data_IF_343076698438
#
_entry.id   IF_343076698438
#
_cell.length_a   1.000
_cell.length_b   1.000
_cell.length_c   1.000
_cell.angle_alpha   90.00
_cell.angle_beta   90.00
_cell.angle_gamma   90.00
#
_symmetry.space_group_name_H-M   'P 1'
#
loop_
_entity.id
_entity.type
_entity.pdbx_description
1 polymer ?
#
# COMPACT_ATOMS: atom_id res chain seq x y z
N UNK A 1 3.86 13.23 -1.27
CA UNK A 1 3.41 12.88 -0.01
C UNK A 1 3.23 11.51 0.71
N UNK A 2 1.28 11.77 0.71
CA UNK A 2 1.09 10.69 1.14
C UNK A 2 1.31 9.20 1.00
N UNK A 3 1.85 8.78 -0.32
CA UNK A 3 2.45 7.69 -0.69
C UNK A 3 4.04 7.21 0.53
N UNK A 4 4.60 8.35 0.74
CA UNK A 4 5.77 7.76 1.47
C UNK A 4 5.23 7.94 2.60
N UNK A 5 4.49 8.69 3.30
CA UNK A 5 3.58 8.12 5.04
C UNK A 5 3.03 6.92 4.85
N UNK A 6 2.33 6.35 4.11
CA UNK A 6 1.78 5.40 4.00
C UNK A 6 2.75 3.86 3.72
N UNK A 7 3.88 4.36 3.64
CA UNK A 7 4.52 2.99 3.64
C UNK A 7 4.14 1.71 2.51
N UNK A 8 5.08 0.56 2.83
CA UNK A 8 4.70 -0.53 1.74
C UNK A 8 5.23 -0.18 0.76
N UNK A 9 4.76 -0.88 -0.58
CA UNK A 9 5.15 -1.25 -1.76
C UNK A 9 5.09 0.60 -2.49
N UNK A 10 4.03 0.98 -2.09
CA UNK A 10 3.96 2.63 -2.86
C UNK A 10 5.06 3.63 -2.27
N UNK A 11 5.04 3.44 -1.04
CA UNK A 11 6.35 4.43 -0.63
C UNK A 11 7.76 3.98 -1.24
N UNK A 12 8.16 2.69 -1.43
CA UNK A 12 9.17 2.22 -2.33
C UNK A 12 9.05 2.77 -3.95
N UNK A 13 8.44 2.70 -4.28
CA UNK A 13 8.03 3.79 -5.64
C UNK A 13 8.69 5.28 -5.99
N UNK A 14 7.57 5.80 -4.26
CA UNK A 14 7.68 6.76 -4.08
C UNK A 14 9.06 7.55 -4.64
N UNK A 15 9.95 6.91 -3.32
CA UNK A 15 10.66 6.94 -2.96
C UNK A 15 11.85 7.36 -4.33
N UNK A 16 11.53 7.00 -5.51
CA UNK A 16 12.49 6.37 -6.83
C UNK A 16 12.22 8.13 -7.13
N UNK A 17 11.03 8.56 -7.38
CA UNK A 17 10.58 9.81 -7.61
C UNK A 17 10.49 11.00 -6.48
N UNK A 18 10.15 10.89 -5.22
CA UNK A 18 10.38 12.35 -4.56
C UNK A 18 11.42 12.22 -3.41
N UNK A 19 11.96 13.42 -2.82
CA UNK A 19 13.06 13.22 -1.97
C UNK A 19 11.96 13.03 -0.41
N UNK A 20 12.53 12.78 0.77
CA UNK A 20 12.18 12.14 2.28
C UNK A 20 11.93 13.65 2.57
N UNK A 21 12.60 14.95 2.14
CA UNK A 21 12.09 16.14 2.80
C UNK A 21 10.80 16.81 2.40
N UNK A 22 10.45 15.85 1.16
CA UNK A 22 9.06 16.74 1.29
C UNK A 22 8.09 16.16 1.81
N UNK A 23 7.82 15.19 2.81
CA UNK A 23 7.36 14.82 3.87
C UNK A 23 7.45 16.17 4.75
N UNK A 24 8.47 16.63 5.54
CA UNK A 24 8.68 17.81 6.38
C UNK A 24 7.72 18.60 6.07
N UNK A 25 7.71 19.25 4.92
CA UNK A 25 6.84 20.38 3.83
C UNK A 25 5.13 20.67 4.72
N UNK A 26 5.52 19.44 5.13
CA UNK A 26 3.80 19.51 5.55
C UNK A 26 2.71 19.38 4.10
N UNK A 27 1.16 19.02 4.95
CA UNK A 27 0.48 19.25 4.04
C UNK A 27 0.03 19.96 2.85
N UNK A 28 -0.02 19.70 1.79
CA UNK A 28 -0.13 20.65 0.21
C UNK A 28 -1.59 21.25 1.11
N UNK A 29 -2.30 20.66 1.09
CA UNK A 29 -3.50 21.44 1.49
C UNK A 29 -4.26 21.87 -0.19
N UNK A 30 -3.86 21.49 -1.36
CA UNK A 30 -4.23 21.77 -2.70
C UNK A 30 -5.61 20.90 -2.73
N UNK A 31 -5.96 19.96 -2.13
CA UNK A 31 -6.69 19.08 -2.14
C UNK A 31 -8.18 19.56 -1.59
N UNK A 32 -9.49 20.24 -1.75
CA UNK A 32 -10.76 20.76 -0.93
C UNK A 32 -11.47 19.44 -0.90
N UNK A 33 -11.33 18.27 -1.32
CA UNK A 33 -12.39 17.15 -0.99
C UNK A 33 -11.80 16.06 -0.13
N UNK A 34 -12.78 15.81 0.62
CA UNK A 34 -12.23 15.20 1.71
C UNK A 34 -11.56 13.55 1.54
N UNK A 35 -11.72 13.33 0.53
CA UNK A 35 -10.57 12.14 0.04
C UNK A 35 -9.57 11.54 -0.23
N UNK A 36 -9.07 12.88 -0.10
CA UNK A 36 -7.48 13.42 -0.69
C UNK A 36 -7.30 13.74 0.81
N UNK A 37 -7.73 13.97 1.66
CA UNK A 37 -7.25 14.32 2.91
C UNK A 37 -7.94 13.83 4.08
N UNK A 38 -6.49 13.15 5.25
CA UNK A 38 -6.58 12.84 6.26
C UNK A 38 -7.02 13.40 7.38
N UNK A 39 -8.57 13.56 8.51
CA UNK A 39 -8.63 14.26 9.43
C UNK A 39 -8.83 13.96 10.75
N UNK A 40 -8.31 14.19 11.39
CA UNK A 40 -8.37 13.72 12.89
C UNK A 40 -8.68 14.46 13.88
N UNK A 41 -9.94 14.77 14.93
CA UNK A 41 -10.02 15.80 15.64
C UNK A 41 -9.67 15.20 17.17
N UNK A 42 -9.37 16.54 17.95
CA UNK A 42 -9.49 16.25 19.15
C UNK A 42 -10.69 16.94 20.06
N UNK A 43 -10.34 16.18 21.72
CA UNK A 43 -11.28 16.68 22.54
C UNK A 43 -12.10 17.87 22.28
N UNK A 44 -11.09 19.00 22.02
CA UNK A 44 -11.01 20.01 21.74
C UNK A 44 -11.82 21.02 20.64
N UNK A 45 -11.36 20.03 19.80
CA UNK A 45 -12.41 20.12 18.44
C UNK A 45 -11.19 20.73 17.34
N UNK A 46 -9.88 21.01 17.64
CA UNK A 46 -9.21 21.18 16.77
C UNK A 46 -8.60 19.67 16.19
N UNK A 47 -9.04 20.22 14.35
CA UNK A 47 -8.62 19.90 13.21
C UNK A 47 -7.26 19.59 12.69
N UNK A 48 -6.84 18.05 13.23
CA UNK A 48 -5.47 17.51 12.66
C UNK A 48 -5.50 17.56 10.72
N UNK A 49 -5.24 17.68 10.50
CA UNK A 49 -5.44 17.68 8.81
C UNK A 49 -4.19 17.17 7.93
N UNK A 50 -3.89 16.28 7.39
CA UNK A 50 -2.69 15.49 6.60
C UNK A 50 -3.10 15.10 4.92
N UNK A 51 -2.32 15.05 4.43
CA UNK A 51 -2.36 14.37 2.88
C UNK A 51 -2.83 13.34 2.96
N UNK A 52 -4.11 12.58 2.47
CA UNK A 52 -3.88 11.04 2.26
C UNK A 52 -3.96 10.35 0.49
N UNK A 53 -3.93 9.15 0.82
CA UNK A 53 -3.25 8.70 -0.94
C UNK A 53 -4.71 7.97 -0.89
N UNK A 54 -5.50 8.55 -2.00
CA UNK A 54 -6.60 7.88 -2.42
C UNK A 54 -6.33 6.51 -3.02
N UNK A 55 -7.65 5.46 -3.43
CA UNK A 55 -7.53 4.50 -3.81
C UNK A 55 -7.08 4.29 -4.99
N UNK A 56 -7.44 5.31 -6.19
CA UNK A 56 -6.82 5.43 -7.12
C UNK A 56 -5.47 5.82 -7.76
N UNK A 57 -4.99 6.82 -6.96
CA UNK A 57 -3.83 6.78 -6.76
C UNK A 57 -2.66 5.62 -6.23
N UNK A 58 -3.34 5.42 -4.96
CA UNK A 58 -2.61 3.84 -5.12
C UNK A 58 -2.45 3.02 -6.20
N UNK A 59 -3.17 2.42 -6.84
CA UNK A 59 -3.72 1.77 -7.87
C UNK A 59 -2.69 2.27 -9.41
N UNK A 60 -2.67 3.44 -9.27
CA UNK A 60 -1.94 4.10 -10.33
C UNK A 60 -0.36 3.86 -10.22
N UNK A 61 -0.12 4.10 -8.38
CA UNK A 61 1.47 3.94 -7.99
C UNK A 61 1.81 2.06 -7.80
N UNK A 62 1.07 1.25 -7.81
CA UNK A 62 0.60 0.43 -8.04
C UNK A 62 1.02 -0.42 -9.08
N UNK A 63 1.02 0.18 -10.55
CA UNK A 63 0.76 0.01 -12.08
C UNK A 63 -0.12 -0.79 -12.40
N UNK A 64 -1.23 -0.54 -11.68
CA UNK A 64 -2.64 -1.19 -11.97
C UNK A 64 -3.29 -0.72 -13.66
N UNK A 65 -3.17 -1.97 -14.14
CA UNK A 65 -4.36 -1.96 -15.62
C UNK A 65 -5.17 -3.45 -15.78
N UNK A 66 -5.98 -2.81 -17.07
CA UNK A 66 -6.80 -3.41 -16.64
C UNK A 66 -6.63 -4.07 -18.50
N UNK A 67 -6.39 -5.55 -18.36
CA UNK A 67 -6.39 -6.49 -19.96
C UNK A 67 -7.33 -7.31 -20.79
N UNK A 68 -7.60 -6.77 -21.43
CA UNK A 68 -8.89 -7.30 -22.37
C UNK A 68 -8.46 -9.03 -23.26
N UNK A 69 -9.13 -10.22 -22.59
CA UNK A 69 -9.02 -11.65 -23.07
C UNK A 69 -9.49 -11.53 -24.54
N UNK A 70 -10.14 -11.05 -25.09
CA UNK A 70 -10.49 -10.97 -26.26
C UNK A 70 -11.75 -11.67 -26.37
N UNK A 71 -12.47 -12.39 -25.33
CA UNK A 71 -13.60 -13.14 -25.55
C UNK A 71 -14.56 -12.97 -24.42
N UNK A 72 -15.70 -12.32 -24.80
CA UNK A 72 -17.12 -11.89 -23.88
C UNK A 72 -16.42 -10.33 -23.26
N UNK A 73 -15.80 -9.76 -23.14
CA UNK A 73 -15.58 -8.33 -22.71
C UNK A 73 -14.96 -9.44 -21.08
N UNK A 74 -14.08 -10.30 -21.32
CA UNK A 74 -13.56 -10.33 -20.30
C UNK A 74 -12.59 -9.33 -20.02
N UNK A 75 -12.24 -9.07 -18.63
CA UNK A 75 -11.35 -7.64 -18.42
C UNK A 75 -10.59 -8.46 -16.99
N UNK A 76 -9.18 -9.02 -16.99
CA UNK A 76 -8.33 -9.12 -16.26
C UNK A 76 -7.89 -8.05 -15.39
N UNK A 77 -7.69 -7.77 -14.36
CA UNK A 77 -6.82 -6.60 -14.02
C UNK A 77 -5.46 -7.10 -13.14
N UNK A 78 -4.33 -6.84 -13.17
CA UNK A 78 -2.78 -6.73 -13.06
C UNK A 78 -2.20 -5.71 -13.17
N UNK A 79 -1.23 -5.93 -11.95
CA UNK A 79 -0.57 -5.16 -11.64
C UNK A 79 0.83 -4.96 -11.45
N UNK A 80 2.09 -4.23 -10.90
CA UNK A 80 3.45 -4.13 -11.42
C UNK A 80 3.86 -4.59 -10.25
N UNK A 81 2.83 -4.08 -8.82
CA UNK A 81 2.90 -4.02 -7.36
C UNK A 81 1.70 -4.28 -6.61
N UNK A 82 1.68 -5.18 -5.55
CA UNK A 82 0.79 -5.48 -4.91
C UNK A 82 -0.35 -4.24 -4.59
N UNK A 83 -2.00 -4.41 -5.05
CA UNK A 83 -2.79 -3.17 -4.37
C UNK A 83 -2.84 -3.13 -3.10
N UNK A 84 -3.34 -2.27 -2.70
CA UNK A 84 -3.10 -1.83 -0.90
C UNK A 84 -3.94 -2.17 -0.13
N UNK A 85 -5.56 -3.08 -0.71
CA UNK A 85 -6.13 -4.10 0.23
C UNK A 85 -5.55 -5.48 0.04
N UNK A 86 -4.86 -5.76 -0.92
CA UNK A 86 -4.00 -6.90 -1.04
C UNK A 86 -2.96 -6.98 -0.03
N UNK A 87 -2.33 -5.82 0.14
CA UNK A 87 -0.68 -5.82 0.60
C UNK A 87 -1.32 -5.66 2.16
N UNK A 88 -2.30 -4.92 2.59
CA UNK A 88 -2.57 -5.00 4.03
C UNK A 88 -2.72 -6.16 4.84
N UNK A 89 -3.48 -6.90 3.50
CA UNK A 89 -4.26 -8.00 4.96
C UNK A 89 -3.38 -9.11 4.60
N UNK A 90 -2.35 -9.35 3.89
CA UNK A 90 -1.52 -10.00 3.51
C UNK A 90 -0.45 -11.04 4.99
N UNK A 91 -0.49 -9.84 5.55
CA UNK A 91 0.26 -10.56 7.14
C UNK A 91 1.72 -10.32 6.69
N UNK A 92 2.09 -9.09 5.37
CA UNK A 92 3.50 -8.70 5.02
C UNK A 92 3.33 -7.44 5.77
N UNK A 93 2.27 -6.94 5.98
CA UNK A 93 2.46 -5.17 6.17
C UNK A 93 2.26 -5.57 7.59
N UNK A 94 3.48 -5.16 8.16
CA UNK A 94 3.95 -5.75 10.03
C UNK A 94 4.83 -4.46 10.34
N UNK A 95 4.24 -3.10 9.93
CA UNK A 95 4.43 -1.66 10.51
C UNK A 95 6.14 -1.19 9.38
N UNK A 96 6.84 -2.27 9.26
CA UNK A 96 8.33 -1.88 9.25
C UNK A 96 8.14 -2.86 7.78
N UNK A 97 8.65 -1.90 6.90
CA UNK A 97 9.82 -2.71 5.78
C UNK A 97 10.63 -3.79 5.99
N UNK A 98 10.52 -4.95 5.64
CA UNK A 98 11.34 -6.16 6.02
C UNK A 98 12.34 -6.58 5.16
N UNK A 99 13.24 -7.49 5.50
CA UNK A 99 14.27 -8.18 4.84
C UNK A 99 13.36 -8.91 3.74
N UNK A 100 12.18 -9.51 4.17
CA UNK A 100 11.54 -10.23 2.94
C UNK A 100 11.24 -9.63 2.06
N UNK A 101 10.21 -8.43 2.39
CA UNK A 101 9.59 -7.43 1.28
C UNK A 101 10.72 -6.91 0.79
N UNK A 102 11.50 -6.36 1.22
CA UNK A 102 12.90 -6.07 0.20
C UNK A 102 13.47 -6.69 -0.64
N UNK A 103 13.55 -8.30 -0.77
CA UNK A 103 14.03 -9.44 -1.40
C UNK A 103 13.10 -9.44 -2.52
N UNK A 104 11.69 -9.19 -2.11
CA UNK A 104 10.68 -9.20 -2.96
C UNK A 104 10.37 -8.08 -4.32
N UNK A 105 10.69 -6.71 -3.52
CA UNK A 105 10.94 -5.52 -4.37
C UNK A 105 12.11 -5.90 -4.87
N UNK A 106 13.82 -6.47 -4.85
CA UNK A 106 14.47 -6.64 -5.69
C UNK A 106 14.48 -7.79 -6.53
N UNK A 107 13.85 -8.90 -6.11
CA UNK A 107 13.52 -9.65 -7.18
C UNK A 107 12.75 -9.19 -8.25
N UNK A 108 11.54 -8.45 -8.20
CA UNK A 108 10.70 -8.08 -9.11
C UNK A 108 11.37 -6.88 -9.77
N UNK A 109 11.93 -5.88 -9.27
CA UNK A 109 12.72 -4.75 -10.05
C UNK A 109 13.86 -5.53 -11.48
N UNK A 110 14.67 -6.12 -10.60
CA UNK A 110 15.05 -7.10 -11.66
C UNK A 110 14.82 -8.14 -12.47
N UNK A 111 13.30 -8.42 -12.40
CA UNK A 111 12.99 -9.32 -13.66
C UNK A 111 12.60 -8.67 -14.31
N UNK A 112 12.02 -7.64 -14.07
CA UNK A 112 11.50 -6.15 -15.02
C UNK A 112 12.33 -6.20 -16.21
N UNK A 113 13.65 -5.75 -15.04
CA UNK A 113 14.37 -5.14 -16.42
C UNK A 113 15.91 -6.36 -16.58
N UNK A 114 15.38 -8.12 -16.69
CA UNK A 114 16.25 -9.10 -17.32
C UNK A 114 16.15 -8.98 -18.83
N UNK A 115 16.56 -9.41 -19.20
CA UNK A 115 16.65 -9.85 -21.02
C UNK A 115 15.02 -11.07 -20.80
N UNK A 116 14.58 -10.82 -22.19
CA UNK A 116 13.59 -11.31 -22.33
C UNK A 116 13.50 -13.01 -22.68
N UNK A 117 14.91 -13.50 -23.06
CA UNK A 117 15.08 -14.91 -23.31
C UNK A 117 15.34 -15.30 -22.08
N UNK A 118 14.97 -15.08 -20.99
CA UNK A 118 15.07 -16.19 -19.94
C UNK A 118 13.44 -15.52 -19.29
N UNK A 119 13.05 -17.26 -19.29
CA UNK A 119 11.90 -17.73 -18.46
C UNK A 119 11.51 -16.77 -16.93
N UNK A 120 10.79 -15.77 -16.65
CA UNK A 120 10.19 -15.25 -15.16
C UNK A 120 9.24 -15.22 -15.12
N UNK A 121 8.80 -15.49 -14.07
CA UNK A 121 7.08 -15.72 -13.35
C UNK A 121 6.81 -14.06 -13.10
N UNK A 122 7.99 -13.37 -12.75
CA UNK A 122 7.98 -12.08 -11.95
C UNK A 122 8.29 -10.67 -13.20
N UNK A 123 8.52 -11.38 -14.33
CA UNK A 123 8.30 -10.53 -15.52
C UNK A 123 7.55 -9.81 -15.98
N UNK A 124 6.13 -10.38 -15.69
CA UNK A 124 4.75 -9.57 -16.21
C UNK A 124 4.26 -9.22 -15.28
N UNK A 125 3.24 -7.94 -15.23
CA UNK A 125 2.17 -7.49 -14.41
C UNK A 125 1.42 -9.21 -13.68
N UNK A 126 1.59 -9.05 -12.41
CA UNK A 126 0.35 -9.68 -11.64
C UNK A 126 -1.12 -9.68 -11.07
N UNK A 127 -1.71 -11.42 -10.93
CA UNK A 127 -3.00 -10.80 -10.44
C UNK A 127 -3.16 -10.72 -9.63
N UNK A 128 -4.31 -10.35 -8.64
CA UNK A 128 -4.67 -9.91 -7.51
C UNK A 128 -4.27 -11.58 -6.67
N UNK A 129 -4.02 -12.57 -7.16
CA UNK A 129 -4.65 -14.07 -6.87
C UNK A 129 -2.76 -14.37 -6.54
N UNK A 130 -2.02 -14.17 -7.29
CA UNK A 130 -0.77 -14.05 -7.50
C UNK A 130 -0.08 -12.81 -6.72
N UNK A 131 -0.01 -11.96 -6.44
CA UNK A 131 0.11 -11.29 -5.41
C UNK A 131 -0.36 -11.95 -3.66
N UNK A 132 -1.85 -12.31 -3.53
CA UNK A 132 -2.26 -12.88 -2.50
C UNK A 132 -0.64 -14.22 -2.17
N UNK A 133 -0.59 -14.70 -3.39
CA UNK A 133 0.15 -16.14 -2.80
C UNK A 133 1.83 -16.04 -2.43
N UNK A 134 2.60 -14.76 -3.06
CA UNK A 134 3.67 -14.00 -3.32
C UNK A 134 4.13 -12.94 -2.23
N UNK A 135 2.54 -12.84 -1.04
CA UNK A 135 2.79 -11.78 -0.16
C UNK A 135 2.51 -12.61 1.13
N UNK A 136 2.29 -13.62 0.90
CA UNK A 136 1.75 -14.37 2.44
C UNK A 136 3.19 -14.25 2.98
N UNK A 137 2.60 -13.64 4.32
CA UNK A 137 3.61 -12.92 5.57
C UNK A 137 2.86 -13.75 6.74
N UNK A 138 3.29 -13.19 7.86
CA UNK A 138 2.59 -13.71 8.93
C UNK A 138 1.24 -14.30 9.15
N UNK A 139 0.96 -15.51 9.52
CA UNK A 139 -0.24 -15.91 10.07
C UNK A 139 -1.12 -15.20 11.07
N UNK A 140 0.39 -14.87 12.52
CA UNK A 140 -0.32 -14.21 13.53
C UNK A 140 -0.40 -12.87 13.11
N UNK A 141 0.49 -12.29 12.44
CA UNK A 141 -0.11 -10.87 11.93
C UNK A 141 -1.38 -10.49 10.96
N UNK A 142 -1.16 -11.64 10.24
CA UNK A 142 -2.56 -11.33 9.95
C UNK A 142 -3.84 -11.75 10.50
N UNK A 143 -4.03 -12.30 11.96
CA UNK A 143 -4.97 -13.01 12.69
C UNK A 143 -4.75 -11.33 13.73
N UNK A 144 -4.10 -10.59 14.04
CA UNK A 144 -3.63 -9.94 14.54
C UNK A 144 -4.39 -8.75 13.75
N UNK A 145 -4.28 -8.66 13.07
CA UNK A 145 -5.06 -7.45 11.93
C UNK A 145 -6.37 -7.35 11.85
N UNK A 146 -6.79 -8.68 12.03
CA UNK A 146 -8.50 -8.89 12.19
C UNK A 146 -8.72 -8.27 13.58
N UNK A 147 -7.93 -8.51 14.65
CA UNK A 147 -8.33 -8.10 16.08
C UNK A 147 -7.80 -6.86 16.61
N UNK A 148 -6.70 -6.04 16.09
CA UNK A 148 -5.76 -5.07 15.98
C UNK A 148 -6.96 -3.61 16.01
N UNK A 149 -8.17 -3.79 15.78
CA UNK A 149 -8.98 -2.51 16.12
C UNK A 149 -9.61 -2.59 17.51
N UNK A 150 -10.57 -3.53 17.29
CA UNK A 150 -11.16 -4.23 18.76
C UNK A 150 -9.78 -4.05 19.86
N UNK A 151 -8.80 -4.40 19.52
CA UNK A 151 -7.89 -4.29 21.17
C UNK A 151 -7.14 -3.00 21.08
N UNK A 152 -7.37 -2.29 20.18
CA UNK A 152 -6.60 -1.02 20.01
C UNK A 152 -8.17 -0.03 20.84
N UNK A 153 -9.27 -0.44 20.43
CA UNK A 153 -10.30 0.13 21.17
C UNK A 153 -10.67 -0.01 22.65
N UNK A 154 -10.20 -1.27 22.91
CA UNK A 154 -10.25 -1.87 24.27
C UNK A 154 -9.13 -1.10 25.03
N UNK A 155 -7.93 -0.85 24.54
CA UNK A 155 -6.64 -0.36 25.24
C UNK A 155 -6.90 1.48 25.52
N UNK A 156 -7.81 2.15 24.19
CA UNK A 156 -7.98 3.88 24.09
C UNK A 156 -9.20 3.97 25.19
N UNK A 157 -10.05 3.38 25.38
CA UNK A 157 -11.11 3.09 26.36
C UNK A 157 -10.71 2.89 27.85
N UNK A 158 -9.53 2.00 28.47
CA UNK A 158 -9.21 1.40 29.63
C UNK A 158 -8.26 2.83 29.95
N UNK A 159 -7.79 3.44 29.21
CA UNK A 159 -5.99 4.23 29.40
C UNK A 159 -7.12 5.73 29.28
N UNK A 160 -7.61 6.13 28.67
CA UNK A 160 -8.36 7.73 28.41
C UNK A 160 -9.75 8.25 28.53
N UNK A 161 -10.41 7.42 29.21
CA UNK A 161 -11.31 7.85 30.37
C UNK A 161 -10.46 8.60 31.42
N UNK A 162 -10.97 10.19 31.53
CA UNK A 162 -10.70 11.28 32.60
C UNK A 162 -11.83 12.11 31.94
#
# INVERSE_FOLDING_TARGET
RAALMRGGFVRRVALGFVKIDEVLRGPWGIHRRSDHTFIVKDNWGVEYVDDELSNEEFDTLSGLYHKFLGHKREVVSVCWFPLGHIFDKSGANIVRWSDHLEALWNKRCNSISADQSVPNTFRNPLGVMEWRNKLRGSADARRAYTRLEKWSLDVWQQHLVY
#
